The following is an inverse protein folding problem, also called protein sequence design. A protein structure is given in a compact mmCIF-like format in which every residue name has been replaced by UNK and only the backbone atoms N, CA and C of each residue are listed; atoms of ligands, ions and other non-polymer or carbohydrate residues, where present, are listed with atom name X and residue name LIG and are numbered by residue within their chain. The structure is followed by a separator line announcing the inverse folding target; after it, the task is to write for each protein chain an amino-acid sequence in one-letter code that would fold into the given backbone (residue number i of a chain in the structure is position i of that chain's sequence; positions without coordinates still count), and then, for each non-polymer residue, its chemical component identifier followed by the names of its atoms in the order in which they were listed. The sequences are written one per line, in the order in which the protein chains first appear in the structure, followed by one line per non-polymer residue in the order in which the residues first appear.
data_IF_095914713036
#
_entry.id   IF_095914713036
#
_cell.length_a   1.000
_cell.length_b   1.000
_cell.length_c   1.000
_cell.angle_alpha   90.00
_cell.angle_beta   90.00
_cell.angle_gamma   90.00
#
_symmetry.space_group_name_H-M   'P 1'
#
loop_
_entity.id
_entity.type
_entity.pdbx_description
1 polymer ?
#
# COMPACT_ATOMS: atom_id res chain seq x y z
N UNK A 1 -49.94 -44.33 -18.82
CA UNK A 1 -49.89 -43.05 -18.02
C UNK A 1 -48.07 -43.01 -17.86
N UNK A 2 -46.99 -42.25 -18.89
CA UNK A 2 -46.04 -41.91 -18.24
C UNK A 2 -45.88 -40.75 -17.94
N UNK A 3 -45.63 -40.35 -16.51
CA UNK A 3 -45.79 -38.36 -16.46
C UNK A 3 -43.92 -38.29 -17.06
N UNK A 4 -43.60 -37.70 -17.17
CA UNK A 4 -42.67 -36.89 -18.03
C UNK A 4 -41.91 -35.81 -17.12
N UNK A 5 -41.27 -35.72 -16.22
CA UNK A 5 -41.08 -34.32 -14.93
C UNK A 5 -39.56 -33.62 -16.04
N UNK A 6 -40.11 -32.97 -16.73
CA UNK A 6 -38.93 -31.94 -17.49
C UNK A 6 -38.44 -31.30 -16.53
N UNK A 7 -37.13 -31.56 -15.34
CA UNK A 7 -36.57 -30.85 -14.53
C UNK A 7 -36.21 -29.37 -15.31
N UNK A 8 -36.79 -27.92 -14.96
CA UNK A 8 -35.72 -26.72 -15.29
C UNK A 8 -34.75 -26.31 -14.61
N UNK A 9 -33.86 -26.76 -15.63
CA UNK A 9 -32.30 -26.25 -14.69
C UNK A 9 -32.02 -24.91 -14.72
N UNK A 10 -31.97 -24.17 -13.80
CA UNK A 10 -32.13 -22.73 -13.99
C UNK A 10 -30.35 -22.43 -13.78
N UNK A 11 -30.10 -22.07 -14.55
CA UNK A 11 -28.59 -21.84 -14.36
C UNK A 11 -28.37 -20.24 -14.22
N UNK A 12 -27.88 -19.97 -12.78
CA UNK A 12 -27.48 -18.82 -12.24
C UNK A 12 -26.25 -18.15 -12.69
N UNK A 13 -26.35 -17.89 -13.48
CA UNK A 13 -24.92 -16.96 -14.21
C UNK A 13 -24.43 -16.04 -13.01
N UNK A 14 -23.38 -16.61 -11.79
CA UNK A 14 -22.54 -15.13 -10.81
C UNK A 14 -22.31 -14.04 -11.73
N UNK A 15 -22.67 -13.12 -11.98
CA UNK A 15 -21.80 -11.80 -12.29
C UNK A 15 -20.27 -12.14 -12.40
N UNK A 16 -19.53 -12.81 -12.98
CA UNK A 16 -17.96 -11.96 -12.72
C UNK A 16 -18.00 -10.80 -11.98
N UNK A 17 -17.38 -10.87 -10.88
CA UNK A 17 -17.10 -9.41 -10.05
C UNK A 17 -15.69 -9.24 -10.50
N UNK A 18 -15.74 -8.39 -11.88
CA UNK A 18 -14.57 -7.47 -12.19
C UNK A 18 -13.79 -7.26 -10.96
N UNK A 19 -12.43 -7.18 -11.25
CA UNK A 19 -11.50 -6.44 -10.04
C UNK A 19 -11.20 -5.69 -10.28
N UNK A 20 -11.94 -4.30 -8.95
CA UNK A 20 -11.74 -3.00 -9.41
C UNK A 20 -10.86 -2.45 -9.18
N UNK A 21 -11.00 -1.52 -10.26
CA UNK A 21 -9.93 -0.72 -10.95
C UNK A 21 -9.49 0.36 -9.70
N UNK A 22 -8.37 0.18 -9.03
CA UNK A 22 -8.37 1.10 -8.06
C UNK A 22 -7.26 2.21 -8.35
N UNK A 23 -7.93 3.53 -8.06
CA UNK A 23 -7.76 4.61 -8.34
C UNK A 23 -6.56 5.49 -7.40
N UNK A 24 -7.12 4.88 -6.01
CA UNK A 24 -6.29 5.88 -4.99
C UNK A 24 -5.67 4.79 -4.34
N UNK A 25 -4.51 5.26 -3.39
CA UNK A 25 -4.04 3.91 -2.61
C UNK A 25 -3.45 5.10 -1.87
N UNK A 26 -4.83 4.59 -0.09
CA UNK A 26 -4.86 5.58 0.76
C UNK A 26 -4.34 5.12 2.01
N UNK A 27 -3.33 6.18 2.70
CA UNK A 27 -2.60 5.16 3.69
C UNK A 27 -2.80 6.53 5.28
N UNK A 28 -3.61 5.86 6.04
CA UNK A 28 -4.33 6.59 7.43
C UNK A 28 -3.05 6.47 8.61
N UNK A 29 -1.85 6.76 8.75
CA UNK A 29 -1.05 6.65 9.51
C UNK A 29 -1.40 6.87 11.05
N UNK A 30 -2.17 7.24 11.52
CA UNK A 30 -2.72 7.24 13.30
C UNK A 30 -3.65 6.04 13.57
N UNK A 31 -3.65 5.67 12.33
CA UNK A 31 -5.38 4.06 12.27
C UNK A 31 -4.31 2.85 11.87
N UNK A 32 -2.86 3.14 11.16
CA UNK A 32 -1.81 1.85 11.29
C UNK A 32 -3.00 1.04 9.57
N UNK A 33 -3.25 2.08 8.95
CA UNK A 33 -4.22 1.31 7.67
C UNK A 33 -3.67 1.33 6.15
N UNK A 34 -4.04 0.49 5.87
CA UNK A 34 -3.82 1.33 3.84
C UNK A 34 -5.27 0.96 3.59
N UNK A 35 -5.69 1.65 2.86
CA UNK A 35 -6.68 1.30 1.91
C UNK A 35 -6.62 1.65 0.49
N UNK A 36 -7.27 0.61 -0.29
CA UNK A 36 -7.49 0.34 -1.95
C UNK A 36 -8.86 1.21 -2.03
N UNK A 37 -8.88 2.40 -2.97
CA UNK A 37 -10.36 3.04 -3.25
C UNK A 37 -10.54 2.93 -4.11
N UNK A 38 -11.64 2.50 -4.98
CA UNK A 38 -11.90 2.76 -6.45
C UNK A 38 -13.56 3.06 -6.40
N UNK A 39 -13.52 4.23 -7.67
CA UNK A 39 -14.24 5.11 -7.81
C UNK A 39 -15.36 5.62 -6.33
N UNK A 40 -14.29 6.50 -5.65
CA UNK A 40 -13.86 7.14 -4.19
C UNK A 40 -14.68 5.96 -3.05
N UNK A 41 -14.85 4.84 -3.46
CA UNK A 41 -15.35 3.73 -2.53
C UNK A 41 -13.95 2.99 -1.81
N UNK A 42 -14.15 2.87 -0.46
CA UNK A 42 -12.73 2.26 0.03
C UNK A 42 -13.68 0.08 -0.40
N UNK A 43 -12.65 -0.39 -1.16
CA UNK A 43 -12.83 -1.79 -1.26
C UNK A 43 -12.10 -2.36 -0.69
N UNK A 44 -10.63 -2.21 -0.18
CA UNK A 44 -10.08 -3.41 0.68
C UNK A 44 -9.26 -2.51 1.85
N UNK A 45 -8.96 -3.11 2.98
CA UNK A 45 -8.27 -2.31 4.04
C UNK A 45 -7.19 -3.29 3.99
N UNK A 46 -5.85 -2.43 4.86
CA UNK A 46 -4.88 -3.51 5.41
C UNK A 46 -4.59 -3.01 6.97
N UNK A 47 -3.80 -3.89 7.68
CA UNK A 47 -3.14 -2.96 8.29
C UNK A 47 -1.50 -3.26 8.21
N UNK A 48 -1.03 -1.83 8.67
CA UNK A 48 0.25 -1.48 8.07
C UNK A 48 1.48 -1.64 9.33
N UNK A 49 2.40 -1.41 9.06
CA UNK A 49 3.99 -0.69 10.00
C UNK A 49 4.30 0.16 9.11
N UNK A 50 4.52 1.48 10.18
CA UNK A 50 5.46 2.54 9.96
C UNK A 50 6.73 2.00 9.72
N UNK A 51 7.08 4.08 9.69
CA UNK A 51 8.94 4.34 10.14
C UNK A 51 8.86 4.35 11.65
N UNK A 52 9.92 4.15 12.49
CA UNK A 52 10.15 3.90 13.85
C UNK A 52 9.34 5.38 14.35
N UNK A 53 9.87 6.26 14.05
CA UNK A 53 9.05 7.49 14.29
C UNK A 53 8.04 7.92 13.57
N UNK A 54 6.56 7.75 13.38
CA UNK A 54 5.73 7.53 12.80
C UNK A 54 4.97 8.86 12.62
N UNK A 55 5.07 9.76 13.89
CA UNK A 55 4.16 10.79 14.10
C UNK A 55 4.81 12.35 13.26
N UNK A 56 3.86 12.63 12.42
CA UNK A 56 3.86 13.84 11.43
C UNK A 56 5.26 13.62 10.38
N UNK A 57 5.01 14.43 9.16
CA UNK A 57 5.61 14.18 8.00
C UNK A 57 6.74 14.27 8.13
N UNK A 58 7.63 13.07 7.17
CA UNK A 58 9.20 13.43 7.08
C UNK A 58 9.95 14.41 5.67
N UNK A 59 10.68 14.91 7.10
CA UNK A 59 11.28 15.90 6.87
C UNK A 59 12.94 15.78 6.13
N UNK A 60 13.93 14.86 6.74
CA UNK A 60 15.12 14.51 6.45
C UNK A 60 15.26 13.33 6.29
N UNK A 61 16.45 12.46 5.53
CA UNK A 61 17.23 11.42 5.64
C UNK A 61 17.50 10.91 6.94
N UNK A 62 16.96 9.61 7.37
CA UNK A 62 17.11 9.04 8.68
C UNK A 62 16.19 9.34 9.74
N UNK A 63 15.54 10.33 9.69
CA UNK A 63 13.94 10.86 11.14
C UNK A 63 13.48 9.60 11.04
N UNK A 64 13.37 8.75 10.45
CA UNK A 64 12.35 7.45 10.84
C UNK A 64 10.99 7.53 10.63
N UNK A 65 10.49 8.78 9.49
CA UNK A 65 9.38 9.16 9.57
C UNK A 65 8.54 8.61 7.85
N UNK A 66 7.58 8.34 8.12
CA UNK A 66 7.08 8.11 6.80
C UNK A 66 6.46 9.33 6.58
N UNK A 67 6.73 10.11 5.09
CA UNK A 67 5.83 11.14 4.86
C UNK A 67 4.41 11.27 4.65
N UNK A 68 3.88 12.48 4.75
CA UNK A 68 2.23 12.74 4.71
C UNK A 68 1.82 13.65 3.39
N UNK A 69 1.41 13.61 2.60
CA UNK A 69 0.99 14.63 1.27
C UNK A 69 0.12 13.45 0.10
N UNK A 70 0.65 13.84 -1.15
CA UNK A 70 -0.25 13.26 -2.13
C UNK A 70 0.94 13.06 -3.07
N UNK A 71 1.30 12.01 -3.60
CA UNK A 71 2.31 11.25 -4.42
C UNK A 71 2.12 10.37 -5.53
N UNK A 72 2.61 9.50 -6.38
CA UNK A 72 2.69 8.52 -7.22
C UNK A 72 2.76 7.17 -6.72
N UNK A 73 2.72 6.15 -7.02
CA UNK A 73 3.49 4.88 -6.69
C UNK A 73 3.40 4.90 -8.47
N UNK A 74 5.38 4.94 -8.77
CA UNK A 74 5.74 5.47 -9.89
C UNK A 74 5.95 4.36 -10.39
N UNK A 75 6.74 3.14 -9.55
CA UNK A 75 6.99 1.80 -9.94
C UNK A 75 7.44 1.15 -9.07
N UNK A 76 7.31 -0.47 -9.70
CA UNK A 76 7.15 -1.55 -9.14
C UNK A 76 8.49 -2.39 -9.21
N UNK A 77 8.78 -3.01 -8.00
CA UNK A 77 10.05 -3.47 -7.44
C UNK A 77 10.17 -5.09 -7.15
N UNK A 78 10.00 -6.24 -8.19
CA UNK A 78 10.14 -7.46 -7.84
C UNK A 78 11.22 -8.32 -7.34
N UNK A 79 12.21 -7.51 -7.27
CA UNK A 79 13.43 -8.33 -6.93
C UNK A 79 13.91 -7.25 -5.21
N UNK A 80 12.62 -6.92 -4.27
CA UNK A 80 12.86 -6.01 -3.47
C UNK A 80 13.31 -7.54 -2.42
N UNK A 81 14.55 -6.70 -1.61
CA UNK A 81 14.86 -7.31 -0.03
C UNK A 81 13.85 -7.57 0.76
N UNK A 82 12.52 -7.06 0.46
CA UNK A 82 11.58 -7.24 1.32
C UNK A 82 10.11 -7.65 0.43
N UNK A 83 10.02 -8.45 -0.27
CA UNK A 83 9.22 -9.42 -1.42
C UNK A 83 8.90 -8.59 -2.56
N UNK A 84 7.81 -7.56 -2.12
CA UNK A 84 7.67 -7.15 -3.65
C UNK A 84 7.65 -5.14 -3.14
N UNK A 85 7.66 -4.46 -3.76
CA UNK A 85 7.50 -3.07 -3.38
C UNK A 85 7.43 -2.17 -4.35
N UNK A 86 6.49 -1.21 -4.11
CA UNK A 86 6.11 -0.20 -4.76
C UNK A 86 6.88 0.95 -4.04
N UNK A 87 7.26 1.69 -5.06
CA UNK A 87 8.37 3.23 -4.75
C UNK A 87 6.49 4.50 -4.83
N UNK A 88 6.83 5.15 -3.21
CA UNK A 88 6.62 6.47 -3.54
C UNK A 88 7.22 7.55 -4.29
N UNK A 89 7.00 8.42 -4.90
CA UNK A 89 7.55 9.28 -5.57
C UNK A 89 8.11 10.56 -4.57
N UNK A 90 8.41 10.58 -3.62
CA UNK A 90 9.10 11.38 -2.59
C UNK A 90 10.49 11.00 -2.64
N UNK A 91 10.72 12.43 -2.14
CA UNK A 91 10.46 13.53 -2.21
C UNK A 91 10.15 14.30 -3.66
N UNK A 92 8.80 14.94 -3.54
CA UNK A 92 8.23 15.75 -4.36
C UNK A 92 8.79 17.19 -4.36
N UNK A 93 8.10 17.53 -5.49
CA UNK A 93 9.19 19.55 -5.57
C UNK A 93 8.82 20.30 -3.90
N UNK A 94 7.73 20.02 -3.38
CA UNK A 94 7.46 20.60 -1.80
C UNK A 94 8.52 20.38 -0.65
N UNK A 95 8.51 18.73 -0.91
CA UNK A 95 9.54 18.64 -0.34
C UNK A 95 11.06 18.62 -0.01
N UNK A 96 11.32 18.88 -1.53
CA UNK A 96 12.63 19.40 -2.08
C UNK A 96 12.91 20.35 -1.78
N UNK A 97 12.07 21.54 -2.17
CA UNK A 97 11.99 22.49 -1.62
C UNK A 97 11.91 23.59 -0.41
N UNK A 98 11.59 22.32 0.61
CA UNK A 98 11.75 22.61 2.26
C UNK A 98 12.59 21.78 3.07
N UNK A 99 13.18 20.85 2.29
CA UNK A 99 14.70 20.14 2.73
C UNK A 99 15.57 21.14 2.01
N UNK A 100 16.00 21.98 0.80
CA UNK A 100 17.06 22.68 1.23
C UNK A 100 16.84 24.30 1.79
N UNK A 101 15.15 24.53 1.89
CA UNK A 101 15.55 25.76 3.02
C UNK A 101 16.21 25.43 4.04
N UNK A 102 15.81 24.07 4.74
CA UNK A 102 16.50 23.73 6.01
C UNK A 102 17.81 23.18 5.71
N UNK A 103 18.56 23.04 4.74
CA UNK A 103 19.97 22.89 4.71
C UNK A 103 19.95 21.42 4.80
N UNK A 104 18.74 20.50 4.65
CA UNK A 104 18.77 18.94 5.14
C UNK A 104 18.71 18.17 3.80
N UNK A 105 19.05 17.06 3.72
CA UNK A 105 19.03 15.86 2.95
C UNK A 105 17.42 15.13 3.11
N UNK A 106 16.41 15.76 2.08
CA UNK A 106 15.10 14.91 2.17
C UNK A 106 15.13 13.43 2.48
N UNK A 107 16.25 12.52 1.94
CA UNK A 107 16.04 10.97 1.90
C UNK A 107 15.35 10.62 0.77
N UNK A 108 14.88 9.46 0.34
CA UNK A 108 14.22 8.92 -0.52
C UNK A 108 13.94 7.50 -0.18
N UNK A 109 13.37 6.83 -1.71
CA UNK A 109 13.28 5.54 -1.43
C UNK A 109 12.50 4.82 -0.33
N UNK A 110 11.59 5.64 -0.46
CA UNK A 110 9.98 5.59 0.59
C UNK A 110 9.53 4.05 -0.05
N UNK A 111 9.18 2.99 0.27
CA UNK A 111 8.33 1.96 -0.53
C UNK A 111 6.80 1.64 0.20
N UNK A 112 5.86 0.96 -0.27
CA UNK A 112 5.30 0.18 0.13
C UNK A 112 5.57 -1.08 -0.06
N UNK A 113 5.91 -2.01 0.79
CA UNK A 113 6.45 -3.53 0.51
C UNK A 113 6.00 -4.71 1.65
N UNK A 114 6.66 -5.75 1.51
CA UNK A 114 5.66 -7.29 2.29
C UNK A 114 7.36 -7.01 3.40
N UNK A 115 7.07 -8.65 3.69
CA UNK A 115 8.15 -8.58 4.98
C UNK A 115 9.60 -8.72 4.46
N UNK A 116 10.84 -8.64 5.04
CA UNK A 116 11.70 -9.04 4.94
C UNK A 116 12.33 -10.19 4.41
N UNK A 117 12.73 -10.67 3.29
CA UNK A 117 13.20 -11.79 2.63
C UNK A 117 13.38 -12.84 3.33
N UNK A 118 12.83 -13.83 3.35
CA UNK A 118 12.80 -15.14 4.60
C UNK A 118 12.64 -14.72 6.03
N UNK A 119 11.69 -13.78 6.55
CA UNK A 119 11.00 -13.66 7.85
C UNK A 119 9.22 -13.48 7.15
N UNK A 120 9.06 -13.39 6.68
CA UNK A 120 7.58 -13.49 6.41
C UNK A 120 6.75 -13.91 6.99
N UNK A 121 6.86 -15.39 7.92
CA UNK A 121 6.52 -15.70 8.91
C UNK A 121 6.80 -15.22 10.11
N UNK A 122 7.48 -14.24 10.60
CA UNK A 122 7.01 -13.77 11.64
C UNK A 122 6.12 -11.90 11.63
N UNK A 123 5.73 -12.22 10.32
CA UNK A 123 4.55 -10.95 10.00
C UNK A 123 3.82 -10.51 11.04
N UNK A 124 3.33 -11.49 11.67
CA UNK A 124 1.95 -11.61 12.60
C UNK A 124 2.53 -10.30 14.06
N UNK A 125 4.01 -10.56 14.03
CA UNK A 125 4.75 -10.21 15.06
C UNK A 125 5.06 -8.06 14.70
N UNK A 126 5.70 -8.70 13.48
CA UNK A 126 6.61 -7.47 13.17
C UNK A 126 5.47 -6.32 12.39
N UNK A 127 4.16 -6.29 12.27
CA UNK A 127 3.01 -5.87 11.70
C UNK A 127 2.39 -4.77 13.09
N UNK A 128 3.42 -5.45 14.68
CA UNK A 128 2.80 -4.83 16.09
C UNK A 128 3.29 -3.29 16.22
N UNK A 129 4.82 -2.95 15.38
CA UNK A 129 5.50 -2.44 15.82
C UNK A 129 6.06 -1.35 14.25
N UNK A 130 6.26 -0.06 14.71
CA UNK A 130 6.69 0.49 13.42
C UNK A 130 8.02 0.18 13.36
N UNK A 131 8.76 -0.60 13.07
CA UNK A 131 9.91 -0.77 12.36
C UNK A 131 11.07 -0.82 11.66
N UNK A 132 10.26 0.31 10.38
CA UNK A 132 10.70 0.65 9.03
C UNK A 132 11.41 1.78 8.88
N UNK A 133 12.18 2.26 8.47
CA UNK A 133 12.98 3.82 8.24
C UNK A 133 12.43 4.64 7.17
N UNK A 134 11.13 4.45 7.86
CA UNK A 134 9.88 5.07 6.51
C UNK A 134 8.67 5.06 5.54
N UNK A 135 9.33 3.26 5.13
CA UNK A 135 8.48 3.04 4.27
C UNK A 135 7.48 2.73 4.68
N UNK A 136 6.28 1.86 4.38
CA UNK A 136 4.97 1.40 4.60
C UNK A 136 5.04 -0.03 4.10
N UNK A 137 5.09 -1.05 5.39
CA UNK A 137 4.90 -2.38 4.84
C UNK A 137 4.16 -3.25 5.46
N UNK A 138 3.35 -4.17 4.69
CA UNK A 138 2.47 -4.88 5.08
C UNK A 138 2.93 -6.54 5.12
N UNK A 139 1.84 -7.39 5.58
CA UNK A 139 1.81 -8.93 5.41
C UNK A 139 2.31 -8.90 3.59
N UNK A 140 2.76 -10.29 3.77
CA UNK A 140 3.16 -10.95 2.09
C UNK A 140 1.66 -10.91 1.17
N UNK A 141 0.98 -11.32 1.92
CA UNK A 141 -0.26 -12.15 1.22
C UNK A 141 -1.13 -10.73 1.05
N UNK A 142 -1.02 -9.42 1.74
CA UNK A 142 -1.87 -8.28 1.62
C UNK A 142 -0.79 -7.43 0.24
N UNK A 143 0.80 -7.65 0.29
CA UNK A 143 1.07 -6.89 -0.56
C UNK A 143 0.78 -7.70 -2.40
N UNK A 144 0.67 -8.99 -1.96
CA UNK A 144 -0.18 -9.98 -3.21
C UNK A 144 -0.96 -9.36 -4.00
N UNK A 145 -2.22 -8.82 -3.51
CA UNK A 145 -3.33 -8.02 -3.62
C UNK A 145 -2.96 -6.65 -3.76
N UNK A 146 -2.41 -5.86 -3.53
CA UNK A 146 -2.05 -4.44 -3.70
C UNK A 146 -1.25 -4.59 -5.03
N UNK A 147 -0.16 -5.72 -5.57
CA UNK A 147 0.45 -6.03 -6.42
C UNK A 147 -0.56 -5.95 -7.65
N UNK A 148 -1.70 -7.05 -7.35
CA UNK A 148 -2.10 -7.39 -8.92
C UNK A 148 -3.34 -6.38 -8.55
N UNK A 149 -3.62 -5.34 -7.84
CA UNK A 149 -4.94 -4.52 -8.02
C UNK A 149 -5.04 -3.06 -8.74
N UNK A 150 -3.25 -3.15 -8.02
CA UNK A 150 -3.09 -1.51 -8.06
C UNK A 150 -1.44 -1.56 -9.52
N UNK A 151 -1.93 -0.29 -10.45
CA UNK A 151 -1.00 -0.09 -11.38
C UNK A 151 0.10 0.85 -10.66
N UNK A 152 1.18 1.06 -11.88
CA UNK A 152 2.26 2.25 -11.71
C UNK A 152 1.79 3.13 -12.17
N UNK A 153 1.87 4.87 -12.09
CA UNK A 153 0.68 5.29 -11.84
C UNK A 153 -0.25 6.10 -11.06
N UNK A 154 -0.81 5.08 -10.23
CA UNK A 154 -1.70 5.16 -9.26
C UNK A 154 -1.57 6.17 -8.11
N UNK A 155 -2.34 7.22 -7.85
CA UNK A 155 -1.70 7.91 -6.84
C UNK A 155 -1.82 7.39 -5.54
N UNK A 156 -1.23 7.94 -4.51
CA UNK A 156 -1.32 7.47 -2.82
C UNK A 156 -1.18 9.10 -2.31
N UNK A 157 -2.54 8.71 -1.22
CA UNK A 157 -2.55 9.66 -0.64
C UNK A 157 -2.08 9.46 0.97
N UNK A 158 -1.19 9.99 1.48
CA UNK A 158 -0.81 9.62 3.16
C UNK A 158 -0.93 11.10 3.84
N UNK A 159 -1.87 10.39 4.69
CA UNK A 159 -2.51 11.40 5.70
C UNK A 159 -2.15 10.84 7.68
N UNK A 160 -2.29 12.02 8.24
CA UNK A 160 -2.03 11.60 9.71
C UNK A 160 -2.38 10.51 10.77
#
# INVERSE_FOLDING_TARGET
MRFIFAGLLLCFSMPLLADPNVDLVRILKSDHKLQLVSAGHVWKEFKIALGGNPIGHKMQEGDGKTPEGLYVLDYKKSDSAFYKAFHISYPNLVDIASSKSRGVNPGGAIMIHGQKNGFGWLSQLSQRFDWTNGCVALHDSDMDILWASVKEGTQVEIRP
#
